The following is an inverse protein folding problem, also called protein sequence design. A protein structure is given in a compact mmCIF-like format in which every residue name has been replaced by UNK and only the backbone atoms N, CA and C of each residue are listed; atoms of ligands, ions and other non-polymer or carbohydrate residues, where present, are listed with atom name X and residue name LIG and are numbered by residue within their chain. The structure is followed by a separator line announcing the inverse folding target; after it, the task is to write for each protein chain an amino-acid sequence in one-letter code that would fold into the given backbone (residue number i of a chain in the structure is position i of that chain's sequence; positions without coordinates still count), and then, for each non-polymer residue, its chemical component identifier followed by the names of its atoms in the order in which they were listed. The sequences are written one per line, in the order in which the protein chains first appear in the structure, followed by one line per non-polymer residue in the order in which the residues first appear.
data_IF_345755745696
#
_entry.id   IF_345755745696
#
_cell.length_a   1.000
_cell.length_b   1.000
_cell.length_c   1.000
_cell.angle_alpha   90.00
_cell.angle_beta   90.00
_cell.angle_gamma   90.00
#
_symmetry.space_group_name_H-M   'P 1'
#
loop_
_entity.id
_entity.type
_entity.pdbx_description
1 polymer ?
#
# COMPACT_ATOMS: atom_id res chain seq x y z
N UNK A 1 32.32 58.42 1.56
CA UNK A 1 31.12 58.44 2.31
C UNK A 1 30.26 57.54 0.79
N UNK A 2 30.64 57.65 0.03
CA UNK A 2 29.78 56.87 -1.00
C UNK A 2 30.02 55.41 -1.41
N UNK A 3 31.34 55.34 -0.69
CA UNK A 3 32.24 54.04 -0.76
C UNK A 3 31.39 53.21 0.71
N UNK A 4 31.18 53.33 1.68
CA UNK A 4 30.76 52.78 3.16
C UNK A 4 28.89 52.36 2.67
N UNK A 5 28.21 53.02 1.59
CA UNK A 5 26.69 52.77 1.35
C UNK A 5 26.92 51.71 0.26
N UNK A 6 27.79 51.35 -0.44
CA UNK A 6 27.79 50.28 -1.42
C UNK A 6 28.06 48.76 -0.89
N UNK A 7 28.79 48.83 0.44
CA UNK A 7 29.07 47.58 0.84
C UNK A 7 28.19 47.21 1.82
N UNK A 8 27.34 47.82 2.11
CA UNK A 8 25.88 47.77 2.93
C UNK A 8 24.97 47.23 2.07
N UNK A 9 24.61 47.13 0.69
CA UNK A 9 23.87 46.72 -0.35
C UNK A 9 24.07 45.34 -0.74
N UNK A 10 25.56 45.12 -0.42
CA UNK A 10 25.91 43.58 -0.99
C UNK A 10 26.04 42.78 0.26
N UNK A 11 25.85 42.95 1.53
CA UNK A 11 25.79 42.20 2.36
C UNK A 11 24.15 41.84 2.88
N UNK A 12 23.59 42.45 1.93
CA UNK A 12 21.66 42.36 2.67
C UNK A 12 21.15 41.40 0.99
N UNK A 13 21.97 41.03 0.03
CA UNK A 13 21.97 40.12 -0.75
C UNK A 13 22.00 38.79 -0.74
N UNK A 14 22.84 38.38 0.28
CA UNK A 14 23.92 37.53 0.58
C UNK A 14 22.79 36.18 1.32
N UNK A 15 21.82 37.25 2.37
CA UNK A 15 21.05 36.78 3.02
C UNK A 15 19.62 36.07 2.91
N UNK A 16 19.10 36.71 1.47
CA UNK A 16 18.36 36.50 0.86
C UNK A 16 18.43 34.51 0.50
N UNK A 17 19.88 33.93 0.24
CA UNK A 17 19.51 32.66 -0.44
C UNK A 17 19.53 31.46 0.37
N UNK A 18 19.32 32.12 1.74
CA UNK A 18 19.04 30.88 2.38
C UNK A 18 17.91 30.87 2.72
N UNK A 19 16.94 31.35 1.51
CA UNK A 19 15.37 30.17 1.71
C UNK A 19 15.38 29.19 1.43
N UNK A 20 15.12 28.08 2.76
CA UNK A 20 15.16 26.16 2.66
C UNK A 20 14.65 26.14 1.08
N UNK A 21 15.74 25.31 0.21
CA UNK A 21 15.39 24.78 -0.34
C UNK A 21 14.45 23.45 0.10
N UNK A 22 13.32 23.68 0.61
CA UNK A 22 12.15 22.90 0.90
C UNK A 22 12.76 21.45 -0.22
N UNK A 23 13.35 20.11 0.06
CA UNK A 23 13.01 18.92 -0.57
C UNK A 23 11.64 19.21 -1.52
N UNK A 24 11.90 18.67 -2.06
CA UNK A 24 10.50 18.72 -3.30
C UNK A 24 9.42 17.40 -2.31
N UNK A 25 8.33 18.20 -2.10
CA UNK A 25 7.48 16.94 -1.41
C UNK A 25 7.00 15.71 -2.02
N UNK A 26 7.27 15.17 -1.24
CA UNK A 26 7.27 13.54 -1.87
C UNK A 26 6.18 12.93 -2.33
N UNK A 27 5.95 12.83 -3.69
CA UNK A 27 4.29 12.65 -4.31
C UNK A 27 3.40 11.81 -3.49
N UNK A 28 2.02 12.39 -3.42
CA UNK A 28 1.46 11.74 -2.34
C UNK A 28 0.86 10.00 -2.44
N UNK A 29 0.92 9.21 -2.08
CA UNK A 29 -0.04 8.14 -2.17
C UNK A 29 -0.93 8.11 -2.78
N UNK A 30 -1.75 7.03 -3.20
CA UNK A 30 -3.13 6.75 -3.96
C UNK A 30 -4.04 6.13 -2.58
N UNK A 31 -2.92 5.29 -1.83
CA UNK A 31 -3.66 4.63 -0.72
C UNK A 31 -2.76 4.44 0.10
N UNK A 32 -3.16 4.70 1.76
CA UNK A 32 -3.05 4.51 2.90
C UNK A 32 -3.56 4.13 3.75
N UNK A 33 -3.03 2.64 4.33
CA UNK A 33 -3.64 2.06 5.39
C UNK A 33 -2.63 2.34 6.85
N UNK A 34 -4.11 3.26 7.52
CA UNK A 34 -3.87 3.26 9.23
C UNK A 34 -3.84 2.59 10.70
N UNK A 35 -3.10 2.52 11.66
CA UNK A 35 -3.66 1.81 12.93
C UNK A 35 -3.80 0.63 12.63
N UNK A 36 -3.01 -0.51 11.52
CA UNK A 36 -3.14 -1.47 11.63
C UNK A 36 -1.76 -2.57 12.21
N UNK A 37 -1.88 -3.99 12.14
CA UNK A 37 -1.32 -4.82 12.41
C UNK A 37 -0.18 -4.97 11.84
N UNK A 38 0.42 -4.63 10.95
CA UNK A 38 0.72 -4.82 9.28
C UNK A 38 2.82 -5.69 9.56
N UNK A 39 2.14 -6.80 9.09
CA UNK A 39 3.42 -8.03 9.58
C UNK A 39 4.32 -8.17 7.95
N UNK A 40 5.45 -7.33 8.16
CA UNK A 40 6.14 -6.97 6.78
C UNK A 40 7.21 -8.53 6.42
N UNK A 41 7.13 -9.17 6.75
CA UNK A 41 7.92 -10.48 6.72
C UNK A 41 9.70 -9.88 6.89
N UNK A 42 10.03 -8.92 7.18
CA UNK A 42 11.07 -8.52 7.49
C UNK A 42 11.81 -8.39 8.74
N UNK A 43 13.07 -9.14 8.96
CA UNK A 43 13.35 -9.00 10.24
C UNK A 43 13.55 -8.22 11.20
N UNK A 44 14.25 -6.81 10.33
CA UNK A 44 14.39 -5.75 10.50
C UNK A 44 13.22 -4.58 11.33
N UNK A 45 12.37 -4.89 10.74
CA UNK A 45 10.80 -4.29 11.44
C UNK A 45 9.72 -5.11 10.71
N UNK A 46 9.91 -6.38 11.94
CA UNK A 46 8.67 -7.70 11.48
C UNK A 46 7.08 -7.12 11.50
N UNK A 47 6.77 -5.66 12.36
CA UNK A 47 5.57 -5.47 12.40
C UNK A 47 5.67 -3.37 12.61
N UNK A 48 4.92 -3.28 11.84
CA UNK A 48 4.31 -1.65 11.83
C UNK A 48 2.67 -1.55 11.97
N UNK A 49 2.40 -0.12 11.93
CA UNK A 49 1.07 0.01 11.90
C UNK A 49 0.71 0.61 10.56
N UNK A 50 1.37 1.16 9.28
CA UNK A 50 0.64 1.77 7.96
C UNK A 50 1.65 1.04 7.31
N UNK A 51 0.63 1.17 5.82
CA UNK A 51 1.92 0.61 4.64
C UNK A 51 0.98 2.10 3.56
N UNK A 52 1.49 2.58 2.88
CA UNK A 52 1.45 3.09 1.20
C UNK A 52 1.72 2.98 -0.02
N UNK A 53 0.79 3.17 -0.76
CA UNK A 53 0.66 2.68 -2.12
C UNK A 53 0.48 3.53 -2.72
N UNK A 54 1.38 3.67 -4.07
CA UNK A 54 1.56 4.31 -5.28
C UNK A 54 1.21 3.86 -6.41
N UNK A 55 0.36 3.63 -7.40
CA UNK A 55 -0.26 2.44 -8.23
C UNK A 55 -0.27 1.02 -8.09
N UNK A 56 0.73 0.17 -8.28
CA UNK A 56 1.27 -1.03 -8.30
C UNK A 56 2.30 -1.07 -6.90
N UNK A 57 2.68 -0.31 -6.43
CA UNK A 57 3.89 -0.32 -5.74
C UNK A 57 3.58 0.33 -4.36
N UNK A 58 4.48 -0.32 -3.24
CA UNK A 58 3.97 0.05 -1.92
C UNK A 58 5.21 1.11 -1.94
N UNK A 59 4.90 2.22 -1.19
CA UNK A 59 6.02 3.65 -1.42
C UNK A 59 6.39 3.20 0.05
N UNK A 60 5.90 2.86 0.96
CA UNK A 60 5.82 3.13 2.10
C UNK A 60 5.39 2.02 3.35
N UNK A 61 6.56 1.29 4.10
CA UNK A 61 5.98 0.34 5.45
C UNK A 61 6.72 1.00 6.44
N UNK A 62 5.81 1.53 7.70
CA UNK A 62 6.20 1.98 8.52
C UNK A 62 5.17 2.19 9.79
N UNK A 63 5.30 3.47 10.53
CA UNK A 63 3.96 4.07 11.03
C UNK A 63 3.03 4.46 10.85
N UNK A 64 2.23 5.38 11.61
CA UNK A 64 1.03 6.19 11.23
C UNK A 64 1.19 7.32 10.75
N UNK A 65 2.53 8.39 11.53
CA UNK A 65 2.71 9.02 11.36
C UNK A 65 3.70 9.77 9.92
N UNK A 66 4.73 8.52 9.37
CA UNK A 66 5.19 8.28 8.16
C UNK A 66 4.32 8.14 7.44
N UNK A 67 3.40 7.36 7.36
CA UNK A 67 2.20 7.10 6.44
C UNK A 67 1.39 8.45 5.73
N UNK A 68 1.38 9.11 7.38
CA UNK A 68 0.36 10.56 7.03
C UNK A 68 0.64 11.28 6.35
N UNK A 69 2.12 11.81 6.07
CA UNK A 69 3.09 12.26 5.31
C UNK A 69 2.57 12.16 3.94
N UNK A 70 2.32 11.19 3.15
CA UNK A 70 2.23 10.58 1.87
C UNK A 70 0.64 10.99 1.69
N UNK A 71 -0.14 11.64 2.35
CA UNK A 71 -1.90 11.90 2.33
C UNK A 71 -1.55 13.17 1.51
N UNK A 72 -2.33 13.00 0.45
CA UNK A 72 -2.64 14.59 -0.68
C UNK A 72 -4.27 14.14 -0.52
N UNK A 73 -4.89 15.19 -1.30
CA UNK A 73 -6.29 15.16 -1.77
C UNK A 73 -6.76 14.27 -2.14
N UNK A 74 -6.36 13.49 -3.18
CA UNK A 74 -6.86 12.47 -3.68
C UNK A 74 -6.47 10.48 -3.25
N UNK A 75 -5.40 10.79 -1.78
CA UNK A 75 -5.16 9.79 -1.25
C UNK A 75 -6.72 9.36 -0.67
N UNK A 76 -6.42 7.86 -0.94
CA UNK A 76 -7.97 7.05 -0.07
C UNK A 76 -6.80 6.86 1.10
N UNK A 77 -7.55 7.15 2.39
CA UNK A 77 -7.07 6.35 3.55
C UNK A 77 -8.08 5.53 4.08
N UNK A 78 -7.41 4.61 4.81
CA UNK A 78 -8.07 3.68 5.20
C UNK A 78 -7.64 3.15 6.50
N UNK A 79 -8.41 4.10 7.72
CA UNK A 79 -8.50 3.41 9.07
C UNK A 79 -8.47 1.56 9.56
N UNK A 80 -7.46 0.97 9.69
CA UNK A 80 -7.82 -0.47 10.15
C UNK A 80 -8.09 -0.83 11.47
N UNK A 81 -8.38 0.10 12.55
CA UNK A 81 -8.72 -0.25 13.59
C UNK A 81 -8.32 -1.69 14.21
N UNK A 82 -6.66 -1.71 14.33
CA UNK A 82 -6.05 -3.08 14.83
C UNK A 82 -6.03 -4.09 13.50
N UNK A 83 -6.86 -4.38 12.57
CA UNK A 83 -6.63 -5.52 11.80
C UNK A 83 -5.68 -5.57 10.99
N UNK A 84 -5.31 -6.48 10.93
CA UNK A 84 -3.82 -7.55 10.30
C UNK A 84 -3.65 -7.23 8.78
N UNK A 85 -2.53 -6.37 8.13
CA UNK A 85 -2.53 -6.45 7.26
C UNK A 85 -1.17 -7.63 7.05
N UNK A 86 -1.17 -8.42 5.53
CA UNK A 86 0.05 -9.58 5.62
C UNK A 86 0.50 -9.34 4.18
N UNK A 87 1.34 -9.63 3.73
CA UNK A 87 1.56 -9.54 2.20
C UNK A 87 0.66 -10.82 1.54
N UNK A 88 0.04 -10.23 -0.09
CA UNK A 88 -0.69 -11.58 -0.35
C UNK A 88 0.15 -13.05 -0.46
N UNK A 89 -1.02 -13.95 -0.59
CA UNK A 89 -0.75 -14.98 -0.43
C UNK A 89 -0.41 -15.76 -1.94
N UNK A 90 1.19 -16.04 -1.73
CA UNK A 90 1.61 -16.80 -3.28
C UNK A 90 1.47 -18.54 -3.35
N UNK A 91 1.09 -19.19 -4.41
CA UNK A 91 1.13 -20.35 -4.55
C UNK A 91 1.78 -20.45 -5.66
N UNK A 92 3.34 -20.99 -5.26
CA UNK A 92 4.09 -21.41 -6.01
C UNK A 92 4.41 -22.77 -7.45
N UNK A 93 3.16 -23.55 -6.78
CA UNK A 93 2.14 -24.19 -8.04
C UNK A 93 1.07 -24.85 -8.02
N UNK A 94 0.51 -24.08 -9.22
CA UNK A 94 -0.88 -24.37 -9.53
C UNK A 94 -1.23 -24.97 -11.08
N UNK A 95 -2.39 -25.96 -10.68
CA UNK A 95 -3.42 -25.90 -11.78
C UNK A 95 -4.68 -25.37 -12.38
N UNK A 96 -4.11 -24.00 -12.74
CA UNK A 96 -5.12 -22.92 -12.78
C UNK A 96 -6.34 -23.41 -13.69
N UNK A 97 -6.17 -23.89 -14.85
CA UNK A 97 -6.94 -24.92 -15.64
C UNK A 97 -8.11 -25.79 -14.98
N UNK A 98 -7.27 -26.56 -14.29
CA UNK A 98 -7.71 -27.77 -13.24
C UNK A 98 -8.82 -27.61 -12.73
N UNK A 99 -8.07 -26.11 -11.73
CA UNK A 99 -8.90 -25.99 -10.63
C UNK A 99 -10.12 -25.28 -11.11
N UNK A 100 -10.15 -24.25 -12.27
CA UNK A 100 -11.38 -23.91 -12.92
C UNK A 100 -12.49 -24.74 -13.50
N UNK A 101 -12.01 -26.14 -13.82
CA UNK A 101 -13.29 -27.19 -14.58
C UNK A 101 -13.23 -27.74 -13.16
N UNK A 102 -12.94 -27.66 -12.09
CA UNK A 102 -13.58 -28.55 -10.90
C UNK A 102 -14.31 -27.53 -10.33
N UNK A 103 -14.51 -25.94 -10.30
CA UNK A 103 -15.47 -25.48 -9.62
C UNK A 103 -17.03 -25.59 -10.79
N UNK A 104 -16.59 -26.43 -12.16
CA UNK A 104 -17.87 -26.77 -12.79
C UNK A 104 -18.64 -27.82 -12.76
N UNK A 105 -17.51 -28.58 -12.09
CA UNK A 105 -17.86 -30.14 -11.86
C UNK A 105 -18.95 -30.21 -10.87
N UNK A 106 -20.16 -31.21 -11.38
CA UNK A 106 -20.82 -31.74 -10.23
C UNK A 106 -20.43 -32.60 -9.38
N UNK A 107 -20.82 -32.12 -7.57
CA UNK A 107 -20.30 -32.39 -6.80
C UNK A 107 -21.18 -33.92 -6.16
N UNK A 108 -20.55 -34.71 -6.61
CA UNK A 108 -21.81 -36.22 -6.66
C UNK A 108 -21.05 -36.92 -5.55
N UNK A 109 -19.93 -36.48 -4.53
CA UNK A 109 -19.82 -37.34 -3.57
C UNK A 109 -20.82 -37.04 -2.38
N UNK A 110 -20.91 -38.47 -1.70
CA UNK A 110 -21.97 -38.45 -0.75
C UNK A 110 -23.32 -38.67 -1.56
N UNK A 111 -23.71 -38.84 -2.83
CA UNK A 111 -24.93 -39.06 -3.48
C UNK A 111 -24.87 -40.36 -3.34
N UNK A 112 -26.30 -41.22 -2.50
CA UNK A 112 -26.38 -42.74 -2.67
C UNK A 112 -27.17 -43.64 -3.37
N UNK A 113 -27.76 -42.80 -4.48
CA UNK A 113 -28.83 -43.82 -5.65
C UNK A 113 -28.47 -42.99 -6.68
N UNK A 114 -28.40 -43.76 -7.88
CA UNK A 114 -28.54 -43.59 -9.36
C UNK A 114 -29.29 -42.74 -9.57
N UNK A 115 -30.73 -42.84 -9.31
CA UNK A 115 -31.65 -41.88 -9.97
C UNK A 115 -31.35 -40.18 -9.76
N UNK A 116 -30.68 -40.36 -7.86
CA UNK A 116 -29.84 -38.74 -7.28
C UNK A 116 -29.04 -38.31 -8.02
N UNK A 117 -28.54 -39.21 -9.07
CA UNK A 117 -27.05 -38.85 -9.66
C UNK A 117 -27.79 -38.21 -11.51
N UNK A 118 -28.92 -38.80 -11.89
CA UNK A 118 -29.51 -38.60 -13.18
C UNK A 118 -30.10 -37.29 -12.76
N UNK A 119 -31.06 -37.12 -11.69
CA UNK A 119 -31.74 -35.86 -11.23
C UNK A 119 -30.33 -34.50 -11.36
N UNK A 120 -29.37 -35.02 -10.45
CA UNK A 120 -28.47 -33.46 -10.93
C UNK A 120 -27.87 -33.33 -12.01
N UNK A 121 -27.60 -34.30 -12.80
CA UNK A 121 -26.50 -34.43 -14.15
C UNK A 121 -27.96 -33.53 -15.06
N UNK A 122 -29.71 -33.77 -14.81
CA UNK A 122 -30.53 -33.19 -16.00
C UNK A 122 -30.62 -31.48 -15.31
N UNK A 123 -30.36 -31.18 -14.07
CA UNK A 123 -30.92 -29.87 -14.06
C UNK A 123 -29.80 -28.58 -14.92
#
# INVERSE_FOLDING_TARGET
MLRTLTSLLVAAVAMAGCAHHAAPAEPAADLVLVGGDVWTMDPAAPRVSAVAIRGDRVVLVGDDAAAGRLVGPRTRVVALDGRTVTPGLVDGHCHLAGLGLSLEILALRGVTSADEVARQVAA
#
